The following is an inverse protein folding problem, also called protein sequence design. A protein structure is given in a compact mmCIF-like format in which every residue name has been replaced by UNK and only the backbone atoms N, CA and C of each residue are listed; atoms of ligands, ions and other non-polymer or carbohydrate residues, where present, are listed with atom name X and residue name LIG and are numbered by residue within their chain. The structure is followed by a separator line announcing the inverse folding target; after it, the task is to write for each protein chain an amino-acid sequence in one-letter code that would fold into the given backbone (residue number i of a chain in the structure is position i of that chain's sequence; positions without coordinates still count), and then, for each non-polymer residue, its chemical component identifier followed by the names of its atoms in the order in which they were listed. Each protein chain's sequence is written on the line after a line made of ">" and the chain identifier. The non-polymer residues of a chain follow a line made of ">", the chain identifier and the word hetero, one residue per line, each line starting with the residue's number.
data_IF_199273341315
#
_entry.id   IF_199273341315
#
_cell.length_a   1.000
_cell.length_b   1.000
_cell.length_c   1.000
_cell.angle_alpha   90.00
_cell.angle_beta   90.00
_cell.angle_gamma   90.00
#
_symmetry.space_group_name_H-M   'P 1'
#
loop_
_entity.id
_entity.type
_entity.pdbx_description
1 polymer ?
#
# COMPACT_ATOMS: atom_id res chain seq x y z
N UNK A 1 24.33 30.53 -24.57
CA UNK A 1 23.47 30.60 -23.84
C UNK A 1 22.97 30.04 -22.96
N UNK A 2 23.05 29.98 -21.75
CA UNK A 2 23.05 29.46 -20.67
C UNK A 2 21.36 29.70 -20.43
N UNK A 3 20.67 28.77 -20.37
CA UNK A 3 19.01 28.55 -19.83
C UNK A 3 19.46 28.77 -18.43
N UNK A 4 19.05 30.14 -17.99
CA UNK A 4 18.88 30.60 -16.29
C UNK A 4 17.63 29.69 -15.66
N UNK A 5 17.91 28.74 -15.12
CA UNK A 5 16.40 27.71 -14.85
C UNK A 5 15.90 28.90 -13.61
N UNK A 6 14.64 29.33 -13.98
CA UNK A 6 13.58 30.06 -13.28
C UNK A 6 13.73 29.62 -11.47
N UNK A 7 14.40 30.25 -10.69
CA UNK A 7 14.30 29.67 -9.46
C UNK A 7 13.11 29.15 -8.99
N UNK A 8 12.44 28.04 -8.77
CA UNK A 8 11.38 27.68 -8.26
C UNK A 8 11.24 28.18 -7.13
N UNK A 9 10.17 28.73 -6.30
CA UNK A 9 9.83 28.69 -5.16
C UNK A 9 9.53 28.05 -4.20
N UNK A 10 9.80 28.14 -3.11
CA UNK A 10 8.91 26.62 -1.62
C UNK A 10 7.62 26.45 -2.10
N UNK A 11 6.75 27.93 -2.07
CA UNK A 11 5.46 27.70 -2.29
C UNK A 11 4.85 27.08 -3.36
N UNK A 12 5.15 27.18 -4.72
CA UNK A 12 4.81 26.58 -6.25
C UNK A 12 5.92 25.01 -6.09
N UNK A 13 6.34 24.90 -5.39
CA UNK A 13 7.15 22.93 -4.91
C UNK A 13 6.05 22.47 -4.00
N UNK A 14 5.41 23.41 -3.27
CA UNK A 14 4.66 22.49 -1.84
C UNK A 14 3.16 22.35 -2.79
N UNK A 15 2.40 23.43 -3.53
CA UNK A 15 1.20 22.85 -4.52
C UNK A 15 1.32 21.64 -4.78
N UNK A 16 2.55 21.45 -6.11
CA UNK A 16 3.25 20.70 -7.04
C UNK A 16 3.05 19.28 -5.93
N UNK A 17 3.60 19.35 -4.53
CA UNK A 17 3.93 18.31 -3.95
C UNK A 17 2.39 17.99 -3.58
N UNK A 18 1.70 18.56 -2.91
CA UNK A 18 -0.04 18.97 -2.08
C UNK A 18 -0.58 17.71 -3.42
N UNK A 19 -0.56 18.32 -4.91
CA UNK A 19 -1.23 18.30 -5.93
C UNK A 19 -1.09 16.39 -6.45
N UNK A 20 0.22 16.15 -6.25
CA UNK A 20 0.84 14.96 -6.41
C UNK A 20 0.32 14.10 -5.32
N UNK A 21 0.73 14.49 -4.14
CA UNK A 21 0.61 13.51 -2.95
C UNK A 21 -0.97 13.40 -3.04
N UNK A 22 -2.34 13.91 -2.73
CA UNK A 22 -3.17 13.84 -2.86
C UNK A 22 -3.86 12.41 -4.12
N UNK A 23 -3.32 12.56 -4.96
CA UNK A 23 -3.09 11.32 -6.18
C UNK A 23 -2.20 9.83 -5.59
N UNK A 24 -1.36 10.14 -4.86
CA UNK A 24 -0.51 8.94 -4.23
C UNK A 24 -1.34 8.63 -2.90
N UNK A 25 -2.03 9.12 -1.58
CA UNK A 25 -2.66 8.54 -0.23
C UNK A 25 -3.77 8.39 -1.35
N UNK A 26 -4.77 9.06 -1.94
CA UNK A 26 -5.76 8.36 -2.35
C UNK A 26 -5.78 6.45 -2.57
N UNK A 27 -4.24 6.26 -3.38
CA UNK A 27 -4.24 5.20 -4.09
C UNK A 27 -3.43 4.45 -3.08
N UNK A 28 -2.64 5.05 -2.28
CA UNK A 28 -2.04 3.74 -1.65
C UNK A 28 -1.77 4.19 -0.18
N UNK A 29 -2.45 5.25 0.45
CA UNK A 29 -2.76 5.29 2.04
C UNK A 29 -4.07 5.07 2.70
N UNK A 30 -3.81 4.33 3.79
CA UNK A 30 -5.43 4.37 4.04
C UNK A 30 -6.23 5.52 4.51
N UNK A 31 -7.42 4.84 4.92
CA UNK A 31 -8.29 6.53 4.87
C UNK A 31 -8.26 7.27 6.08
N UNK A 32 -7.68 6.25 7.11
CA UNK A 32 -8.00 6.69 8.53
C UNK A 32 -6.51 7.11 8.73
N UNK A 33 -5.30 7.28 8.09
CA UNK A 33 -4.06 7.45 8.23
C UNK A 33 -4.01 9.13 7.58
N UNK A 34 -4.23 10.50 8.43
CA UNK A 34 -3.75 11.49 7.59
C UNK A 34 -2.73 11.95 7.57
N UNK A 35 -2.07 12.70 6.64
CA UNK A 35 -0.94 12.95 5.98
C UNK A 35 -0.89 14.59 5.98
N UNK A 36 0.07 15.36 7.29
CA UNK A 36 -0.11 17.01 7.11
C UNK A 36 0.99 16.88 6.61
N UNK A 37 1.03 17.89 5.00
CA UNK A 37 2.22 19.11 4.43
C UNK A 37 2.57 20.15 4.95
N UNK A 38 3.95 20.25 4.98
CA UNK A 38 4.09 21.72 5.79
C UNK A 38 5.21 21.86 5.29
N UNK A 39 5.96 23.32 5.06
CA UNK A 39 7.40 23.91 4.95
C UNK A 39 8.07 23.87 6.01
N UNK A 40 9.53 23.51 5.85
CA UNK A 40 10.67 23.17 6.98
C UNK A 40 11.84 24.39 6.76
N UNK A 41 12.36 24.73 7.27
CA UNK A 41 13.55 26.09 6.82
C UNK A 41 14.55 25.50 8.26
N UNK A 42 14.48 25.01 8.94
CA UNK A 42 15.65 24.94 9.86
C UNK A 42 17.17 23.70 10.02
N UNK A 43 16.75 23.14 8.94
CA UNK A 43 18.27 22.43 8.62
C UNK A 43 18.42 22.84 7.24
N UNK A 44 17.16 23.16 6.35
CA UNK A 44 17.22 23.39 5.18
C UNK A 44 15.66 24.04 4.75
N UNK A 45 15.48 24.34 3.68
CA UNK A 45 14.12 24.93 3.21
C UNK A 45 13.88 23.23 2.48
N UNK A 46 12.53 23.08 2.44
CA UNK A 46 11.95 21.89 2.08
C UNK A 46 10.46 21.85 2.67
N UNK A 47 9.98 20.24 2.19
CA UNK A 47 8.68 20.04 2.21
C UNK A 47 8.64 18.78 3.87
N UNK A 48 8.16 18.66 4.56
CA UNK A 48 7.82 17.79 5.57
C UNK A 48 6.58 17.10 5.17
N UNK A 49 6.26 15.87 5.85
CA UNK A 49 4.98 15.22 5.46
C UNK A 49 5.14 14.16 7.44
N UNK A 50 3.93 14.51 7.95
CA UNK A 50 3.87 14.30 9.16
C UNK A 50 2.59 13.12 8.82
N UNK A 51 2.79 11.77 9.18
CA UNK A 51 1.66 10.83 8.76
C UNK A 51 1.12 10.77 10.71
N UNK A 52 -0.13 11.51 11.10
CA UNK A 52 -1.21 11.10 12.41
C UNK A 52 -1.92 9.42 11.90
N UNK A 53 -1.71 8.18 12.67
CA UNK A 53 -1.85 7.08 12.91
C UNK A 53 -3.39 7.27 13.84
N UNK A 54 -4.32 6.00 13.43
CA UNK A 54 -5.20 5.86 13.82
C UNK A 54 -5.49 5.81 15.44
N UNK A 55 -4.45 5.23 16.25
CA UNK A 55 -3.66 4.83 17.11
C UNK A 55 -2.79 5.33 17.88
N UNK A 56 -2.10 6.61 17.35
CA UNK A 56 -1.59 8.30 17.63
C UNK A 56 -1.46 8.22 19.19
N UNK A 57 -2.58 8.25 19.74
CA UNK A 57 -2.50 8.55 21.41
C UNK A 57 -1.68 6.93 22.13
N UNK A 58 -1.35 5.75 22.04
CA UNK A 58 -0.79 4.91 22.03
C UNK A 58 0.35 4.15 21.45
N UNK A 59 0.94 5.33 20.37
CA UNK A 59 1.99 5.07 19.50
C UNK A 59 3.42 6.16 20.34
N UNK A 60 3.84 5.39 20.36
CA UNK A 60 5.57 6.05 21.47
C UNK A 60 6.62 6.41 19.96
N UNK A 61 6.31 6.60 18.79
CA UNK A 61 6.98 7.21 17.60
C UNK A 61 5.87 7.64 16.81
N UNK A 62 6.65 8.93 15.89
CA UNK A 62 6.22 9.76 14.94
C UNK A 62 6.79 8.86 13.45
N UNK A 63 5.83 9.31 12.68
CA UNK A 63 6.32 9.21 11.25
C UNK A 63 6.60 10.58 10.71
N UNK A 64 7.50 10.54 11.25
CA UNK A 64 8.02 12.46 10.03
C UNK A 64 9.13 12.15 9.33
N UNK A 65 8.85 12.88 8.18
CA UNK A 65 9.85 12.32 7.35
C UNK A 65 10.05 14.05 6.69
N UNK A 66 11.39 14.58 6.08
CA UNK A 66 11.46 15.75 5.23
C UNK A 66 12.37 15.17 3.53
N UNK A 67 11.63 16.17 2.84
CA UNK A 67 12.20 16.45 1.94
C UNK A 67 12.96 17.59 1.44
N UNK A 68 14.42 17.55 1.00
CA UNK A 68 14.97 19.11 0.97
C UNK A 68 14.02 19.68 -0.48
N UNK A 69 14.41 20.84 -0.63
CA UNK A 69 13.98 21.90 -1.89
C UNK A 69 14.94 21.11 -2.92
N UNK A 70 16.72 21.15 -2.84
CA UNK A 70 16.89 20.35 -3.64
C UNK A 70 16.90 18.66 -4.13
N UNK A 71 16.06 18.08 -3.17
CA UNK A 71 15.79 16.54 -3.81
C UNK A 71 14.77 16.41 -4.68
N UNK A 72 13.61 17.81 -4.43
CA UNK A 72 12.62 17.84 -5.02
C UNK A 72 12.40 18.41 -6.72
N UNK A 73 13.75 19.65 -6.58
CA UNK A 73 14.01 20.12 -8.11
C UNK A 73 15.05 19.38 -8.86
N UNK A 74 15.82 18.02 -8.32
CA UNK A 74 16.82 17.50 -9.63
C UNK A 74 16.49 16.55 -10.03
N UNK A 75 15.61 15.93 -9.36
CA UNK A 75 15.12 13.91 -9.52
C UNK A 75 13.92 14.12 -10.45
N UNK A 76 14.37 14.21 -12.09
CA UNK A 76 13.09 14.16 -13.48
C UNK A 76 13.05 13.37 -13.98
N UNK A 77 12.70 12.16 -13.48
CA UNK A 77 11.57 11.53 -14.46
C UNK A 77 9.86 11.45 -14.44
N UNK A 78 9.26 11.45 -12.90
CA UNK A 78 8.21 12.08 -12.21
C UNK A 78 8.44 12.69 -11.27
N UNK A 79 7.95 13.79 -10.74
CA UNK A 79 7.53 14.32 -8.88
C UNK A 79 6.90 13.23 -8.42
N UNK A 80 5.76 12.85 -9.20
CA UNK A 80 4.71 11.68 -8.54
C UNK A 80 5.83 10.71 -7.96
N UNK A 81 6.55 9.93 -9.04
CA UNK A 81 7.71 9.07 -8.98
C UNK A 81 8.82 9.12 -8.04
N UNK A 82 8.91 10.18 -7.81
CA UNK A 82 9.97 10.90 -6.37
C UNK A 82 9.10 10.30 -5.47
N UNK A 83 8.61 11.42 -5.43
CA UNK A 83 7.45 10.68 -4.01
C UNK A 83 7.01 9.55 -3.53
N UNK A 84 6.64 8.49 -4.51
CA UNK A 84 6.49 7.34 -4.03
C UNK A 84 7.22 6.65 -3.83
N UNK A 85 8.50 6.60 -4.29
CA UNK A 85 9.75 6.00 -4.04
C UNK A 85 10.47 6.88 -2.22
N UNK A 86 10.59 7.99 -2.85
CA UNK A 86 11.37 8.59 -0.90
C UNK A 86 10.62 8.61 0.20
N UNK A 87 9.11 8.67 -0.19
CA UNK A 87 8.11 8.37 1.12
C UNK A 87 7.83 7.51 1.63
N UNK A 88 7.69 6.34 0.55
CA UNK A 88 7.67 4.99 1.14
C UNK A 88 8.81 4.56 1.39
N UNK A 89 10.05 4.75 1.04
CA UNK A 89 11.88 4.26 1.63
C UNK A 89 11.59 4.74 3.06
N UNK A 90 11.51 6.37 3.30
CA UNK A 90 11.28 6.72 4.59
C UNK A 90 10.49 5.93 5.45
N UNK A 91 9.05 5.53 4.92
CA UNK A 91 7.97 4.86 5.71
C UNK A 91 8.30 3.74 6.42
N UNK A 92 8.97 3.36 5.39
CA UNK A 92 9.84 1.57 5.85
C UNK A 92 11.05 1.84 6.73
N UNK A 93 11.89 2.67 6.56
CA UNK A 93 13.16 2.93 7.75
C UNK A 93 12.13 3.25 8.92
N UNK A 94 11.27 3.84 9.31
CA UNK A 94 10.93 4.59 10.34
C UNK A 94 10.61 3.61 11.39
N UNK A 95 9.67 2.61 10.40
CA UNK A 95 9.00 1.52 11.19
C UNK A 95 10.08 0.32 10.96
N UNK A 96 11.02 -0.02 10.12
CA UNK A 96 12.12 -1.00 10.27
C UNK A 96 12.82 -0.88 11.68
N UNK A 97 13.11 0.57 12.13
CA UNK A 97 14.13 0.85 13.19
C UNK A 97 13.40 0.58 14.63
N UNK A 98 12.24 1.48 14.01
CA UNK A 98 11.18 0.49 15.69
C UNK A 98 11.03 -0.69 15.66
N UNK A 99 11.45 -1.50 14.97
CA UNK A 99 10.85 -2.53 15.27
C UNK A 99 12.18 -3.22 15.69
N UNK A 100 12.93 -2.61 15.03
CA UNK A 100 14.66 -3.25 15.38
C UNK A 100 14.68 -3.17 16.95
N UNK A 101 14.34 -1.52 17.23
CA UNK A 101 14.55 -1.05 18.78
C UNK A 101 13.76 -2.12 19.64
N UNK A 102 12.33 -2.21 19.41
CA UNK A 102 11.40 -3.27 19.85
C UNK A 102 11.86 -4.49 20.49
N UNK A 103 12.32 -5.03 19.29
CA UNK A 103 13.07 -6.59 18.95
C UNK A 103 14.40 -6.72 20.08
N UNK A 104 15.66 -5.26 20.30
CA UNK A 104 16.48 -5.98 20.29
C UNK A 104 16.56 -4.93 22.12
N UNK A 105 15.79 -3.98 22.24
CA UNK A 105 16.24 -3.23 23.74
C UNK A 105 14.72 -3.89 24.85
N UNK A 106 15.11 -4.85 25.29
CA UNK A 106 14.27 -5.23 26.32
C UNK A 106 13.69 -4.16 27.01
N UNK A 107 14.81 -2.94 27.56
CA UNK A 107 14.06 -1.66 28.34
C UNK A 107 13.40 -0.72 27.33
N UNK A 108 13.22 -1.02 25.99
CA UNK A 108 12.15 -0.63 25.31
C UNK A 108 10.70 -0.71 25.87
N UNK A 109 10.68 -2.10 25.55
CA UNK A 109 9.07 -2.56 25.87
C UNK A 109 9.04 -2.39 27.64
N UNK A 110 10.00 -2.03 28.28
CA UNK A 110 9.59 -2.01 29.67
C UNK A 110 9.56 -0.88 29.97
N UNK A 111 9.88 0.59 28.88
CA UNK A 111 9.92 1.93 29.37
C UNK A 111 8.50 2.25 28.43
N UNK A 112 8.19 1.83 27.82
CA UNK A 112 6.83 1.82 26.88
C UNK A 112 5.39 1.12 27.18
N UNK A 113 5.70 0.32 28.59
CA UNK A 113 4.61 -0.60 28.51
C UNK A 113 3.65 -1.02 27.76
N UNK A 114 3.36 -1.23 26.87
CA UNK A 114 2.43 -1.92 26.47
C UNK A 114 1.75 -3.51 26.64
N UNK A 115 0.49 -2.87 26.86
CA UNK A 115 -0.14 -4.00 27.51
C UNK A 115 -0.18 -5.11 26.13
N UNK A 116 -0.90 -6.63 26.17
CA UNK A 116 -1.06 -7.02 24.83
C UNK A 116 -2.05 -6.47 23.73
N UNK A 117 -3.24 -5.83 24.20
CA UNK A 117 -3.88 -5.26 23.57
C UNK A 117 -3.18 -3.52 22.18
N UNK A 118 -2.80 -3.08 23.29
CA UNK A 118 -1.74 -2.12 22.87
C UNK A 118 -0.91 -2.60 21.61
N UNK A 119 0.04 -3.47 22.28
CA UNK A 119 1.09 -3.73 21.00
C UNK A 119 0.12 -5.16 19.85
N UNK A 120 -1.17 -5.29 19.97
CA UNK A 120 -1.85 -5.73 18.92
C UNK A 120 -2.24 -4.71 18.06
N UNK A 121 -2.75 -3.09 18.47
CA UNK A 121 -3.07 -2.17 17.83
C UNK A 121 -2.00 -1.27 17.66
N UNK A 122 -0.57 -1.36 17.40
CA UNK A 122 0.71 -0.92 17.42
C UNK A 122 1.04 -1.47 16.12
N UNK A 123 1.01 -2.71 16.20
CA UNK A 123 1.49 -3.75 15.14
C UNK A 123 0.60 -3.37 14.01
N UNK A 124 -0.79 -3.53 14.03
CA UNK A 124 -2.73 -3.04 12.90
C UNK A 124 -2.44 -1.72 12.59
N UNK A 125 -1.12 -0.79 13.04
CA UNK A 125 -1.30 0.29 12.51
C UNK A 125 0.25 0.37 11.78
N UNK A 126 1.30 -0.19 12.41
CA UNK A 126 2.50 -0.83 11.36
C UNK A 126 2.50 -1.43 10.91
N UNK A 127 1.34 -2.09 10.20
CA UNK A 127 1.45 -3.30 9.27
C UNK A 127 0.47 -2.15 8.25
N UNK A 128 -0.25 -1.58 8.30
CA UNK A 128 -0.92 -0.47 7.04
C UNK A 128 0.04 0.36 6.36
N UNK A 129 0.60 0.76 7.33
CA UNK A 129 1.78 1.60 6.97
C UNK A 129 3.03 0.71 6.29
N UNK A 130 3.52 -0.07 6.42
CA UNK A 130 4.58 -0.94 5.68
C UNK A 130 3.44 -1.16 4.50
N UNK A 131 2.46 -1.67 4.48
CA UNK A 131 1.55 -2.09 3.33
C UNK A 131 1.85 -1.31 2.06
N UNK A 132 0.95 0.28 2.56
CA UNK A 132 1.36 1.07 1.57
C UNK A 132 3.08 1.69 1.19
N UNK A 133 3.73 1.60 2.32
CA UNK A 133 5.48 1.97 2.01
C UNK A 133 5.76 1.17 0.18
N UNK A 134 5.17 0.08 0.72
CA UNK A 134 5.67 -1.12 -0.11
C UNK A 134 5.26 -0.98 -1.50
N UNK A 135 3.85 -0.69 -1.29
CA UNK A 135 3.03 -0.50 -2.39
C UNK A 135 3.77 0.72 -3.11
N UNK A 136 4.18 1.77 -2.77
CA UNK A 136 4.38 2.78 -3.66
C UNK A 136 5.54 2.75 -3.87
N UNK A 137 6.84 2.39 -3.13
CA UNK A 137 8.34 1.88 -3.57
C UNK A 137 8.14 0.73 -5.14
N UNK A 138 7.79 -0.25 -5.23
CA UNK A 138 7.28 -1.13 -6.41
C UNK A 138 6.04 -0.43 -7.54
N UNK A 139 5.57 0.49 -7.15
CA UNK A 139 5.22 1.76 -8.08
C UNK A 139 6.12 2.67 -8.73
N UNK A 140 7.04 3.09 -7.73
CA UNK A 140 7.75 4.20 -7.84
C UNK A 140 9.40 3.27 -8.72
N UNK A 141 9.54 2.23 -8.80
CA UNK A 141 10.09 1.22 -9.85
C UNK A 141 11.40 2.09 -9.14
N UNK A 142 11.87 1.74 -8.23
CA UNK A 142 13.33 1.93 -7.24
C UNK A 142 14.18 1.05 -7.86
N UNK A 143 15.26 1.42 -8.14
CA UNK A 143 16.45 0.49 -8.65
C UNK A 143 17.00 0.33 -7.34
N UNK A 144 17.29 -1.14 -7.06
CA UNK A 144 17.80 -1.43 -5.66
C UNK A 144 17.87 -0.67 -4.24
N UNK A 145 16.70 -1.38 -3.29
CA UNK A 145 16.86 -0.71 -2.09
C UNK A 145 17.57 -1.50 -1.39
N UNK A 146 18.25 -1.30 -0.62
CA UNK A 146 19.71 -1.54 0.35
C UNK A 146 19.82 -0.82 1.25
N UNK A 147 19.03 -1.14 2.21
CA UNK A 147 18.88 -1.07 3.72
C UNK A 147 19.03 -1.76 4.65
N UNK A 148 20.07 -1.57 5.91
CA UNK A 148 20.11 -2.40 6.87
C UNK A 148 18.87 -3.48 7.27
N UNK A 149 18.07 -2.05 7.40
CA UNK A 149 16.46 -2.84 8.23
C UNK A 149 15.51 -3.65 7.57
N UNK A 150 15.75 -3.38 5.89
CA UNK A 150 15.14 -4.74 5.20
C UNK A 150 15.68 -5.66 5.13
N UNK A 151 16.96 -5.54 5.35
CA UNK A 151 17.61 -6.98 5.46
C UNK A 151 17.54 -7.94 6.71
N UNK A 152 17.02 -6.65 8.00
CA UNK A 152 17.14 -7.55 9.40
C UNK A 152 15.33 -8.00 9.50
N UNK A 153 14.47 -7.27 9.18
CA UNK A 153 12.88 -7.70 8.81
C UNK A 153 12.10 -8.35 7.69
N UNK A 154 13.55 -8.32 6.67
CA UNK A 154 12.46 -8.93 5.67
C UNK A 154 11.21 -8.12 4.86
N UNK A 155 11.42 -6.56 5.66
CA UNK A 155 9.91 -6.20 4.89
C UNK A 155 9.59 -5.91 3.37
N UNK A 156 9.89 -6.57 2.63
CA UNK A 156 10.30 -6.68 0.98
C UNK A 156 10.83 -8.23 0.85
N UNK A 157 10.18 -9.35 1.81
CA UNK A 157 10.33 -10.55 1.41
C UNK A 157 9.96 -10.72 -0.20
N UNK A 158 11.00 -11.52 -1.04
CA UNK A 158 10.02 -11.82 -2.45
C UNK A 158 8.85 -13.55 -2.03
N UNK A 159 8.16 -13.28 -3.09
CA UNK A 159 7.41 -14.54 -3.13
C UNK A 159 7.98 -15.59 -3.01
N UNK A 160 7.90 -16.77 -2.64
CA UNK A 160 8.38 -18.36 -3.19
C UNK A 160 7.80 -18.64 -4.25
N UNK A 161 7.78 -19.62 -4.90
CA UNK A 161 7.96 -19.98 -6.35
C UNK A 161 6.28 -21.12 -6.02
N UNK A 162 6.20 -21.13 -4.99
CA UNK A 162 4.72 -22.14 -4.69
C UNK A 162 3.90 -20.92 -4.31
N UNK A 163 3.92 -20.14 -3.48
CA UNK A 163 3.36 -19.03 -3.26
C UNK A 163 2.76 -18.60 -4.58
N UNK A 164 3.52 -17.87 -5.43
CA UNK A 164 3.40 -17.37 -6.78
C UNK A 164 2.44 -18.23 -7.74
N UNK A 165 2.95 -19.49 -7.67
CA UNK A 165 1.32 -20.78 -8.31
C UNK A 165 0.06 -20.80 -7.47
N UNK A 166 -0.18 -20.65 -5.94
CA UNK A 166 -0.85 -20.24 -5.35
C UNK A 166 -1.83 -19.23 -5.50
N UNK A 167 -1.04 -18.09 -5.52
CA UNK A 167 -1.53 -16.64 -6.31
C UNK A 167 -2.62 -16.77 -6.97
N UNK A 168 -1.67 -17.17 -8.54
CA UNK A 168 -2.50 -17.59 -9.75
C UNK A 168 -3.69 -18.31 -9.28
N UNK A 169 -4.29 -19.51 -8.68
CA UNK A 169 -5.13 -20.61 -8.46
C UNK A 169 -6.15 -20.15 -8.04
N UNK A 170 -5.69 -19.45 -6.72
CA UNK A 170 -6.55 -18.77 -5.81
C UNK A 170 -7.07 -17.43 -6.47
N UNK A 171 -6.80 -16.94 -7.36
CA UNK A 171 -7.51 -15.80 -7.90
C UNK A 171 -8.24 -16.35 -9.31
N UNK A 172 -7.45 -17.29 -9.79
CA UNK A 172 -8.34 -18.10 -11.37
C UNK A 172 -9.55 -18.55 -11.04
N UNK A 173 -9.64 -18.78 -9.44
CA UNK A 173 -10.71 -19.83 -9.13
C UNK A 173 -11.77 -18.80 -8.68
N UNK A 174 -11.02 -17.46 -7.88
CA UNK A 174 -11.85 -16.30 -7.61
C UNK A 174 -12.75 -15.68 -8.95
N UNK A 175 -12.06 -15.47 -9.85
CA UNK A 175 -12.63 -14.99 -11.11
C UNK A 175 -13.96 -16.16 -11.74
N UNK A 176 -13.43 -17.50 -11.67
CA UNK A 176 -14.39 -18.05 -12.17
C UNK A 176 -15.86 -18.29 -11.30
N UNK A 177 -15.41 -18.48 -10.57
CA UNK A 177 -16.51 -18.45 -9.17
C UNK A 177 -18.03 -17.94 -9.57
N UNK A 178 -17.07 -16.42 -9.42
CA UNK A 178 -17.55 -15.11 -9.16
C UNK A 178 -18.31 -14.57 -10.37
N UNK A 179 -17.37 -15.22 -11.82
CA UNK A 179 -17.69 -14.48 -12.87
C UNK A 179 -17.49 -13.48 -12.97
N UNK A 180 -16.20 -12.75 -12.74
CA UNK A 180 -15.86 -11.66 -13.35
C UNK A 180 -14.58 -11.94 -14.62
N UNK A 181 -14.64 -10.70 -15.03
CA UNK A 181 -14.10 -10.39 -16.28
C UNK A 181 -12.42 -10.97 -15.95
N UNK A 182 -11.83 -11.84 -17.00
CA UNK A 182 -10.91 -12.29 -17.21
C UNK A 182 -9.36 -11.10 -17.32
N UNK A 183 -9.39 -10.81 -16.01
CA UNK A 183 -8.20 -9.89 -15.83
C UNK A 183 -6.70 -9.88 -15.48
N UNK A 184 -5.91 -9.20 -16.06
CA UNK A 184 -4.58 -10.05 -15.50
C UNK A 184 -3.76 -9.71 -14.22
N UNK A 185 -3.05 -10.39 -13.85
CA UNK A 185 -2.19 -10.38 -12.67
C UNK A 185 -1.46 -9.88 -13.26
N UNK A 186 -0.90 -8.68 -12.75
CA UNK A 186 0.62 -8.29 -12.39
C UNK A 186 1.25 -8.88 -11.58
N UNK A 187 2.70 -9.10 -11.69
CA UNK A 187 3.46 -9.28 -10.26
C UNK A 187 4.91 -7.79 -10.68
N UNK A 188 5.10 -7.42 -9.60
CA UNK A 188 5.91 -6.26 -9.72
C UNK A 188 6.57 -7.40 -8.41
N UNK A 189 8.37 -5.90 -8.31
CA UNK A 189 9.34 -5.95 -7.60
C UNK A 189 10.56 -5.17 -8.16
N UNK A 190 11.50 -5.08 -7.28
CA UNK A 190 12.23 -4.22 -7.57
C UNK A 190 13.26 -4.53 -8.64
N UNK A 191 13.68 -3.71 -9.90
CA UNK A 191 14.40 -4.01 -11.06
C UNK A 191 14.78 -5.07 -10.92
N UNK A 192 16.27 -5.19 -9.81
CA UNK A 192 16.81 -6.95 -10.28
C UNK A 192 16.01 -8.05 -9.93
N UNK A 193 15.52 -8.04 -8.42
CA UNK A 193 14.22 -8.66 -8.32
C UNK A 193 13.31 -9.33 -9.60
N UNK A 194 13.07 -8.68 -10.23
CA UNK A 194 12.18 -8.45 -11.41
C UNK A 194 13.25 -9.61 -12.41
N UNK A 195 14.00 -9.63 -12.19
CA UNK A 195 15.15 -10.14 -13.97
C UNK A 195 14.89 -11.48 -13.12
N UNK A 196 15.15 -11.72 -11.49
CA UNK A 196 15.16 -12.98 -10.98
C UNK A 196 14.02 -13.58 -10.81
N UNK A 197 12.93 -13.07 -11.52
CA UNK A 197 11.67 -13.89 -10.61
C UNK A 197 10.90 -14.24 -9.32
N UNK A 198 11.84 -13.39 -8.66
CA UNK A 198 11.48 -12.88 -6.99
C UNK A 198 10.49 -11.72 -7.33
N UNK A 199 9.43 -12.11 -7.06
CA UNK A 199 7.76 -10.56 -6.98
C UNK A 199 8.27 -10.59 -5.89
N UNK A 200 7.67 -8.78 -5.21
CA UNK A 200 7.35 -9.06 -4.32
C UNK A 200 5.87 -8.66 -4.17
N UNK A 201 5.51 -8.08 -4.83
CA UNK A 201 4.24 -7.61 -5.08
C UNK A 201 3.22 -8.25 -6.02
N UNK A 202 2.14 -8.59 -5.59
CA UNK A 202 0.62 -9.56 -6.76
C UNK A 202 -0.38 -8.38 -6.89
N UNK A 203 -0.58 -7.52 -8.10
CA UNK A 203 -1.28 -6.70 -8.38
C UNK A 203 -2.96 -7.35 -8.62
N UNK A 204 -4.08 -8.06 -8.06
CA UNK A 204 -4.78 -8.27 -8.72
C UNK A 204 -5.91 -7.56 -9.21
N UNK A 205 -6.14 -7.62 -10.54
CA UNK A 205 -7.83 -7.02 -10.90
C UNK A 205 -9.02 -7.42 -11.45
N UNK A 206 -9.73 -7.23 -10.36
CA UNK A 206 -11.05 -7.49 -9.99
C UNK A 206 -12.22 -6.37 -11.09
N UNK A 207 -13.46 -6.88 -12.02
CA UNK A 207 -13.99 -6.23 -12.64
C UNK A 207 -14.85 -6.80 -12.88
N UNK A 208 -16.15 -6.66 -12.78
CA UNK A 208 -17.71 -7.39 -13.82
C UNK A 208 -17.53 -7.49 -14.99
N UNK A 209 -18.03 -8.63 -15.53
CA UNK A 209 -17.46 -8.18 -16.86
C UNK A 209 -18.47 -7.30 -17.84
N UNK A 210 -19.73 -6.94 -17.74
CA UNK A 210 -20.55 -5.84 -18.32
C UNK A 210 -19.97 -4.61 -17.11
N UNK A 211 -18.73 -4.01 -16.25
CA UNK A 211 -18.90 -3.18 -15.61
C UNK A 211 -17.98 -2.46 -15.94
N UNK A 212 -17.79 -1.42 -15.70
CA UNK A 212 -17.30 0.16 -16.03
C UNK A 212 -16.27 0.15 -14.91
N UNK A 213 -16.10 -0.07 -13.70
CA UNK A 213 -15.12 -0.43 -12.55
C UNK A 213 -14.19 -1.70 -12.39
N UNK A 214 -13.05 -1.23 -12.63
CA UNK A 214 -12.14 -1.87 -11.65
C UNK A 214 -11.16 -1.93 -10.53
N UNK A 215 -11.14 -2.86 -10.00
CA UNK A 215 -10.81 -2.63 -8.23
C UNK A 215 -9.33 -3.32 -7.92
N UNK A 216 -8.64 -3.02 -8.18
CA UNK A 216 -7.04 -3.41 -7.70
C UNK A 216 -6.64 -3.10 -6.61
N UNK A 217 -5.87 -4.75 -6.13
CA UNK A 217 -5.47 -4.82 -4.70
C UNK A 217 -4.09 -5.52 -4.87
N UNK A 218 -3.44 -5.30 -3.79
CA UNK A 218 -1.81 -5.53 -3.89
C UNK A 218 -1.81 -7.12 -2.70
N UNK A 219 -1.45 -7.88 -3.23
CA UNK A 219 -0.96 -9.03 -1.81
C UNK A 219 0.82 -8.76 -2.18
N UNK A 220 1.51 -8.56 -0.72
CA UNK A 220 2.67 -8.82 -0.63
C UNK A 220 3.53 -9.69 -0.02
N UNK A 221 4.73 -10.12 -0.32
CA UNK A 221 4.92 -11.47 -0.11
C UNK A 221 5.73 -11.64 1.49
N UNK A 222 6.23 -10.51 1.97
CA UNK A 222 6.05 -10.43 3.78
C UNK A 222 4.96 -10.38 4.16
N UNK A 223 3.73 -10.02 3.85
CA UNK A 223 2.42 -10.26 4.66
C UNK A 223 2.21 -11.49 4.27
N UNK A 224 2.25 -12.69 3.54
CA UNK A 224 1.67 -13.79 3.10
C UNK A 224 2.11 -14.31 4.84
N UNK A 225 3.76 -14.07 4.45
CA UNK A 225 4.89 -14.97 5.48
C UNK A 225 4.13 -14.69 6.49
N UNK A 226 3.89 -12.98 6.87
CA UNK A 226 3.80 -12.98 8.64
C UNK A 226 2.50 -13.42 8.52
N UNK A 227 1.31 -13.56 8.25
CA UNK A 227 0.37 -14.11 8.43
C UNK A 227 0.16 -15.52 8.55
N UNK A 228 0.44 -16.51 7.42
CA UNK A 228 1.43 -17.80 7.24
C UNK A 228 1.62 -17.90 8.74
N UNK A 229 2.85 -17.10 9.17
CA UNK A 229 3.70 -17.91 10.19
C UNK A 229 2.39 -17.16 11.91
N UNK A 230 2.02 -16.37 11.94
CA UNK A 230 1.23 -15.90 13.38
C UNK A 230 0.29 -16.79 13.68
N UNK A 231 -0.75 -16.82 12.26
CA UNK A 231 -1.27 -18.38 12.73
C UNK A 231 -1.70 -19.90 12.20
N UNK A 232 -0.38 -19.84 11.90
CA UNK A 232 0.54 -22.00 12.31
C UNK A 232 -0.73 -22.64 12.74
N UNK A 233 -0.56 -21.52 13.85
CA UNK A 233 -0.71 -23.13 15.22
C UNK A 233 -2.66 -22.54 14.82
N UNK A 234 -3.46 -22.25 13.86
CA UNK A 234 -4.89 -21.92 14.00
C UNK A 234 -4.88 -22.82 12.68
N UNK A 235 -3.87 -23.67 12.32
CA UNK A 235 -4.26 -24.36 10.86
C UNK A 235 -4.02 -22.97 9.34
N UNK A 236 -3.56 -21.72 9.39
CA UNK A 236 -3.53 -20.82 8.28
C UNK A 236 -2.02 -21.66 7.54
N UNK A 237 -2.41 -22.08 6.66
CA UNK A 237 -1.03 -21.96 5.44
C UNK A 237 -0.99 -21.23 4.42
N UNK A 238 -0.13 -21.05 4.07
CA UNK A 238 0.60 -19.88 2.81
C UNK A 238 -0.74 -20.01 1.81
N UNK A 239 -1.80 -20.78 1.65
CA UNK A 239 -2.87 -20.75 0.67
C UNK A 239 -4.17 -19.99 1.32
N UNK A 240 -3.67 -20.25 2.70
CA UNK A 240 -5.16 -19.47 3.59
C UNK A 240 -5.10 -17.99 3.61
N UNK A 241 -3.53 -18.06 3.88
CA UNK A 241 -3.12 -16.65 4.56
C UNK A 241 -3.30 -15.50 2.94
N UNK A 242 -3.06 -16.22 1.80
CA UNK A 242 -3.25 -15.48 0.42
C UNK A 242 -4.58 -15.19 0.21
N UNK A 243 -5.52 -16.17 0.73
CA UNK A 243 -7.25 -16.03 0.52
C UNK A 243 -7.63 -15.04 1.26
N UNK A 244 -7.11 -15.22 2.66
CA UNK A 244 -7.66 -13.88 3.79
C UNK A 244 -6.90 -12.73 2.95
N UNK A 245 -5.64 -12.44 2.51
CA UNK A 245 -5.53 -10.90 2.31
C UNK A 245 -6.21 -10.58 1.10
N UNK A 246 -6.19 -11.41 0.13
CA UNK A 246 -7.26 -11.03 -1.29
C UNK A 246 -8.60 -10.86 -0.67
N UNK A 247 -9.24 -11.72 0.51
CA UNK A 247 -10.62 -11.44 0.51
C UNK A 247 -10.94 -10.22 1.55
N UNK A 248 -9.63 -10.01 2.38
CA UNK A 248 -9.85 -8.57 3.06
C UNK A 248 -10.14 -7.33 2.43
N UNK A 249 -8.74 -7.14 1.37
CA UNK A 249 -8.58 -5.89 1.00
C UNK A 249 -9.57 -5.74 -0.41
N UNK A 250 -9.95 -7.22 -0.95
CA UNK A 250 -10.88 -6.46 -2.14
C UNK A 250 -11.77 -5.84 -1.19
N UNK A 251 -12.38 -6.42 0.24
CA UNK A 251 -14.03 -6.18 1.16
C UNK A 251 -13.56 -4.50 1.31
N UNK A 252 -12.61 -4.15 1.89
CA UNK A 252 -11.97 -2.90 2.25
C UNK A 252 -12.15 -1.87 0.78
N UNK A 253 -11.58 -1.90 -0.18
CA UNK A 253 -11.65 -1.12 -1.51
C UNK A 253 -12.93 -1.43 -1.67
N UNK A 254 -13.81 -2.32 -1.95
CA UNK A 254 -15.45 -2.59 -2.26
C UNK A 254 -16.05 -1.21 -1.37
N UNK A 255 -15.85 -1.42 -0.14
CA UNK A 255 -16.90 -1.19 0.91
C UNK A 255 -16.19 1.02 1.05
N UNK A 256 -15.30 1.11 0.83
CA UNK A 256 -14.62 2.33 0.26
C UNK A 256 -14.94 3.07 -0.66
N UNK A 257 -15.49 2.19 -2.36
CA UNK A 257 -16.03 2.99 -2.64
C UNK A 257 -17.39 3.60 -3.08
N UNK A 258 -17.41 4.52 -3.65
CA UNK A 258 -18.30 5.32 -3.69
C UNK A 258 -18.52 6.01 -5.21
N UNK A 259 -19.75 5.55 -5.53
CA UNK A 259 -19.89 5.71 -7.10
C UNK A 259 -20.17 7.60 -7.33
N UNK A 260 -20.88 8.36 -6.40
CA UNK A 260 -21.05 9.20 -6.80
C UNK A 260 -19.56 10.17 -6.55
N UNK A 261 -19.09 10.21 -5.74
CA UNK A 261 -17.59 10.42 -5.42
C UNK A 261 -16.94 10.45 -6.74
N UNK A 262 -16.85 9.29 -7.71
CA UNK A 262 -16.28 8.88 -8.64
C UNK A 262 -16.78 9.58 -9.79
N UNK A 263 -17.59 10.19 -10.37
CA UNK A 263 -18.50 10.71 -11.01
C UNK A 263 -18.51 12.18 -10.70
N UNK A 264 -18.12 12.82 -9.25
CA UNK A 264 -17.56 14.09 -9.41
C UNK A 264 -16.48 14.32 -9.25
N UNK A 265 -15.53 13.85 -9.26
CA UNK A 265 -14.09 14.06 -9.68
C UNK A 265 -13.89 13.14 -10.95
N UNK A 266 -14.66 12.67 -11.73
CA UNK A 266 -14.21 13.21 -13.10
C UNK A 266 -14.13 14.59 -14.05
N UNK A 267 -13.16 14.29 -14.43
CA UNK A 267 -13.36 15.52 -15.78
C UNK A 267 -13.94 15.07 -17.19
N UNK A 268 -15.03 14.14 -17.03
CA UNK A 268 -15.48 14.04 -18.11
C UNK A 268 -16.93 14.18 -18.22
N UNK A 269 -17.21 15.25 -18.80
CA UNK A 269 -18.76 15.90 -18.64
C UNK A 269 -20.04 15.22 -19.10
N UNK A 270 -19.88 13.47 -19.21
CA UNK A 270 -20.35 12.56 -19.51
C UNK A 270 -20.71 11.27 -18.30
N UNK A 271 -19.84 11.75 -17.45
CA UNK A 271 -19.22 10.90 -16.22
C UNK A 271 -20.94 10.58 -15.57
N UNK A 272 -22.01 11.73 -15.43
CA UNK A 272 -22.89 11.16 -15.08
C UNK A 272 -23.95 10.70 -15.52
N UNK A 273 -23.51 10.10 -16.84
CA UNK A 273 -24.15 8.77 -17.69
C UNK A 273 -23.90 7.66 -16.81
N UNK A 274 -22.38 7.69 -16.89
CA UNK A 274 -21.98 6.25 -15.49
C UNK A 274 -22.89 5.91 -14.49
N UNK A 275 -22.88 7.20 -14.02
CA UNK A 275 -23.50 6.47 -12.40
C UNK A 275 -24.56 4.97 -12.35
N UNK A 276 -25.69 5.00 -13.26
CA UNK A 276 -26.29 3.90 -12.95
C UNK A 276 -25.32 2.19 -12.82
N UNK A 277 -24.57 2.20 -13.93
CA UNK A 277 -23.52 1.24 -13.97
C UNK A 277 -22.61 1.16 -13.11
N UNK A 278 -21.89 2.45 -12.54
CA UNK A 278 -21.63 2.13 -10.99
C UNK A 278 -21.66 2.02 -10.12
N UNK A 279 -23.35 2.26 -9.90
CA UNK A 279 -23.82 1.67 -8.63
C UNK A 279 -24.07 0.11 -8.53
N UNK A 280 -24.61 -0.30 -10.04
CA UNK A 280 -24.71 -1.55 -10.38
C UNK A 280 -23.49 -2.38 -10.01
N UNK A 281 -22.23 -1.60 -10.56
CA UNK A 281 -21.29 -2.68 -9.96
C UNK A 281 -20.82 -2.53 -8.58
N UNK A 282 -20.89 -1.47 -7.67
CA UNK A 282 -21.21 -1.31 -6.19
C UNK A 282 -21.95 -2.50 -5.78
N UNK A 283 -23.42 -2.61 -6.54
CA UNK A 283 -24.08 -3.71 -5.50
C UNK A 283 -23.45 -5.18 -5.74
N UNK A 284 -23.39 -5.32 -7.23
CA UNK A 284 -22.43 -6.99 -7.40
C UNK A 284 -21.87 -7.31 -6.85
N UNK A 285 -20.87 -6.52 -6.84
CA UNK A 285 -19.41 -6.67 -5.91
C UNK A 285 -19.79 -6.69 -4.27
N UNK A 286 -20.54 -5.96 -3.32
CA UNK A 286 -20.71 -6.40 -2.39
C UNK A 286 -21.45 -7.51 -2.44
N UNK A 287 -22.41 -7.89 -3.06
CA UNK A 287 -23.15 -9.07 -3.09
C UNK A 287 -22.15 -9.85 -3.04
N UNK A 288 -21.06 -10.15 -3.95
CA UNK A 288 -19.59 -10.80 -4.24
C UNK A 288 -19.00 -10.85 -3.21
N UNK A 289 -18.51 -10.25 -2.35
CA UNK A 289 -17.82 -9.92 -1.02
C UNK A 289 -18.34 -10.87 0.12
N UNK A 290 -20.06 -10.25 0.16
CA UNK A 290 -20.72 -11.32 1.26
C UNK A 290 -20.79 -12.78 1.35
N UNK A 291 -20.76 -13.49 -0.03
CA UNK A 291 -20.75 -15.13 -0.28
C UNK A 291 -19.38 -15.57 -0.41
N UNK A 292 -18.10 -14.26 -0.50
CA UNK A 292 -17.01 -14.68 -0.37
C UNK A 292 -16.34 -16.25 0.83
N UNK A 293 -16.47 -17.24 0.63
CA UNK A 293 -16.33 -18.52 1.66
C UNK A 293 -15.17 -17.82 2.70
N UNK A 294 -15.72 -18.44 4.43
CA UNK A 294 -14.55 -18.26 5.04
C UNK A 294 -13.22 -19.19 4.92
N UNK A 295 -13.11 -20.45 3.75
CA UNK A 295 -11.84 -20.95 4.51
C UNK A 295 -11.86 -20.86 2.28
N UNK A 296 -10.49 -20.91 2.03
CA UNK A 296 -9.95 -21.17 0.82
C UNK A 296 -10.42 -22.35 -0.26
N UNK A 297 -10.53 -23.77 0.72
CA UNK A 297 -10.70 -24.76 0.33
C UNK A 297 -12.58 -24.82 -0.12
N UNK A 298 -12.93 -24.08 0.07
CA UNK A 298 -14.17 -23.86 -0.19
C UNK A 298 -14.60 -23.08 -1.43
N UNK A 299 -13.52 -22.47 -2.09
CA UNK A 299 -13.05 -21.83 -3.33
C UNK A 299 -13.52 -22.98 -4.80
N UNK A 300 -13.27 -24.20 -3.73
CA UNK A 300 -13.04 -24.99 -5.02
C UNK A 300 -14.21 -26.30 -5.31
N UNK A 301 -14.83 -26.05 -4.10
CA UNK A 301 -16.15 -26.86 -4.27
C UNK A 301 -17.13 -25.73 -5.16
#
# INVERSE_FOLDING_TARGET
>A
MSKVRKAISLDEIEEDVKTSWKSIQDQYVPKDVLVNIYQFNDIGSGIGFDFELSHSNVHHFDVEFRLTKNDLVENYASLRSYLLANVGKQVLYCIGNYQIDEASDSSFCLKHRYGRKQLEVLHEDEDSLIESAQAMIVAGKIPEYDQTADINYGLLTPFTSDQVTLIKIIYGNLIKKFGFASEQISFGGFSYSFKNKKYQMATLKFRRKEGDQTFEINVFGNQVNKYAHKFAERGMGEEQAIYFIIKTMLRTKINAFDPVTVVDASADKNAPARLPQLERDKEYLTDTVSKLPKFYHELFK
#
